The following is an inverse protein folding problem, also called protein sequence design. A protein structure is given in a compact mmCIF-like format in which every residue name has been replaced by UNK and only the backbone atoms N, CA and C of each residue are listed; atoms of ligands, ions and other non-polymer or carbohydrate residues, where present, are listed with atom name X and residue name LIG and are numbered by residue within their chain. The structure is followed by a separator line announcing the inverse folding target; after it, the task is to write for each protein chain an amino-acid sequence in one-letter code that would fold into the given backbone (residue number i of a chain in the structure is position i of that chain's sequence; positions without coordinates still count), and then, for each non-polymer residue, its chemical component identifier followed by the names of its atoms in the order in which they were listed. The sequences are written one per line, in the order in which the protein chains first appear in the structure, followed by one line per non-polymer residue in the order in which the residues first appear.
data_IF_032029476073
#
_entry.id   IF_032029476073
#
_cell.length_a   1.000
_cell.length_b   1.000
_cell.length_c   1.000
_cell.angle_alpha   90.00
_cell.angle_beta   90.00
_cell.angle_gamma   90.00
#
_symmetry.space_group_name_H-M   'P 1'
#
loop_
_entity.id
_entity.type
_entity.pdbx_description
1 polymer ?
#
# COMPACT_ATOMS: atom_id res chain seq x y z
N UNK A 1 -14.18 -21.44 9.59
CA UNK A 1 -14.45 -20.08 9.18
C UNK A 1 -13.14 -19.11 9.54
N UNK A 2 -13.52 -19.58 11.19
CA UNK A 2 -12.55 -18.26 11.62
C UNK A 2 -11.16 -18.37 11.51
N UNK A 3 -10.84 -19.80 11.81
CA UNK A 3 -8.98 -20.22 11.60
C UNK A 3 -8.20 -19.50 10.28
N UNK A 4 -8.68 -19.31 9.20
CA UNK A 4 -8.44 -19.28 8.05
C UNK A 4 -8.35 -17.70 7.67
N UNK A 5 -8.83 -16.56 8.47
CA UNK A 5 -9.00 -15.36 8.47
C UNK A 5 -7.74 -14.87 9.45
N UNK A 6 -8.14 -15.30 10.28
CA UNK A 6 -7.09 -15.43 11.32
C UNK A 6 -5.63 -15.59 10.71
N UNK A 7 -5.39 -16.54 10.39
CA UNK A 7 -3.80 -16.97 9.42
C UNK A 7 -3.38 -15.82 8.53
N UNK A 8 -4.36 -15.57 7.26
CA UNK A 8 -4.40 -14.62 6.64
C UNK A 8 -3.48 -13.01 7.25
N UNK A 9 -4.68 -12.94 8.43
CA UNK A 9 -3.99 -11.58 9.21
C UNK A 9 -2.88 -11.67 9.50
N UNK A 10 -2.03 -12.98 10.06
CA UNK A 10 -0.87 -12.72 10.75
C UNK A 10 0.51 -12.77 9.49
N UNK A 11 0.05 -13.60 8.52
CA UNK A 11 0.93 -13.57 7.10
C UNK A 11 0.80 -11.68 6.78
N UNK A 12 -0.02 -11.31 7.14
CA UNK A 12 -0.11 -9.50 6.56
C UNK A 12 0.95 -8.62 7.24
N UNK A 13 0.82 -9.38 9.28
CA UNK A 13 1.53 -8.73 9.77
C UNK A 13 3.26 -8.69 9.21
N UNK A 14 3.50 -10.45 9.37
CA UNK A 14 5.02 -10.39 8.90
C UNK A 14 5.37 -9.98 7.67
N UNK A 15 4.67 -9.86 6.57
CA UNK A 15 5.39 -9.08 5.52
C UNK A 15 5.57 -7.47 5.45
N UNK A 16 4.99 -6.89 6.15
CA UNK A 16 4.76 -5.47 6.26
C UNK A 16 6.79 -5.14 7.42
N UNK A 17 6.94 -6.34 8.18
CA UNK A 17 8.31 -6.38 9.17
C UNK A 17 9.34 -6.55 8.29
N UNK A 18 9.12 -6.98 7.16
CA UNK A 18 10.67 -7.45 6.44
C UNK A 18 11.09 -6.08 5.80
N UNK A 19 10.55 -4.86 5.89
CA UNK A 19 10.90 -3.15 5.14
C UNK A 19 11.67 -2.80 6.18
N UNK A 20 12.54 -2.73 6.91
CA UNK A 20 13.56 -2.37 7.43
C UNK A 20 14.85 -2.78 7.75
N UNK A 21 15.54 -2.13 6.79
CA UNK A 21 17.29 -1.68 6.98
C UNK A 21 17.94 -1.42 8.21
N UNK A 22 18.37 -2.44 9.06
CA UNK A 22 19.03 -2.08 10.58
C UNK A 22 20.32 -1.31 9.64
N UNK A 23 20.65 0.14 10.41
CA UNK A 23 21.02 0.80 10.21
C UNK A 23 22.83 0.67 11.33
N UNK A 24 23.70 -0.13 10.66
CA UNK A 24 24.39 -0.27 11.23
C UNK A 24 25.71 0.91 11.64
N UNK A 25 25.72 1.48 12.65
CA UNK A 25 26.69 2.81 12.56
C UNK A 25 27.99 2.43 13.27
N UNK A 26 28.99 2.34 12.40
CA UNK A 26 30.59 1.77 12.67
C UNK A 26 31.31 3.18 13.83
N UNK A 27 31.86 2.41 14.75
CA UNK A 27 32.67 3.63 15.21
C UNK A 27 34.17 4.63 14.51
N UNK A 28 33.81 5.92 15.73
CA UNK A 28 34.69 6.91 15.58
C UNK A 28 35.87 6.37 15.82
N UNK A 29 37.08 6.94 15.63
CA UNK A 29 38.30 6.50 15.89
C UNK A 29 39.18 8.47 15.95
N UNK A 30 39.43 8.44 17.52
CA UNK A 30 40.03 10.17 17.88
C UNK A 30 41.27 10.07 17.47
N UNK A 31 41.05 11.37 17.18
CA UNK A 31 42.51 11.81 16.50
C UNK A 31 42.46 13.66 16.96
N UNK A 32 43.02 13.84 17.92
CA UNK A 32 43.04 14.84 18.93
C UNK A 32 43.98 16.27 17.64
N UNK A 33 43.37 17.13 17.81
CA UNK A 33 43.99 18.78 17.66
C UNK A 33 43.20 19.85 17.14
N UNK A 34 43.92 21.20 17.41
CA UNK A 34 43.83 21.84 18.63
C UNK A 34 42.66 23.06 17.64
N UNK A 35 41.93 23.78 18.81
CA UNK A 35 41.29 25.11 18.46
C UNK A 35 40.62 25.73 17.30
N UNK A 36 39.33 26.13 17.54
CA UNK A 36 38.75 27.80 17.50
C UNK A 36 37.35 27.88 17.74
N UNK A 37 37.20 28.30 18.20
CA UNK A 37 35.67 28.78 18.57
C UNK A 37 35.18 29.71 17.40
N UNK A 38 33.96 28.31 16.82
CA UNK A 38 32.90 29.09 15.99
C UNK A 38 31.72 27.76 16.52
N UNK A 39 31.21 27.89 17.33
CA UNK A 39 30.24 27.28 17.38
C UNK A 39 28.68 27.82 17.03
N UNK A 40 28.16 27.11 15.76
CA UNK A 40 27.27 27.85 15.19
C UNK A 40 26.88 27.34 13.60
N UNK A 41 28.12 27.03 12.97
CA UNK A 41 28.15 26.07 11.85
C UNK A 41 27.59 24.85 11.52
N UNK A 42 27.83 23.76 13.03
CA UNK A 42 27.50 22.02 13.10
C UNK A 42 26.22 22.53 13.22
N UNK A 43 25.43 23.08 14.19
CA UNK A 43 23.80 23.27 14.72
C UNK A 43 23.16 23.68 13.74
N UNK A 44 24.03 24.79 13.08
CA UNK A 44 22.86 25.00 11.56
C UNK A 44 22.85 24.26 10.81
N UNK A 45 23.98 23.33 10.11
CA UNK A 45 24.15 22.33 9.09
C UNK A 45 23.06 21.08 9.46
N UNK A 46 23.23 20.99 10.93
CA UNK A 46 22.41 19.41 11.29
C UNK A 46 20.80 19.98 10.94
N UNK A 47 20.57 21.12 11.23
CA UNK A 47 19.04 22.02 11.11
C UNK A 47 18.72 21.55 9.63
N UNK A 48 19.43 22.19 8.72
CA UNK A 48 19.45 22.57 7.24
C UNK A 48 19.52 21.58 6.80
N UNK A 49 20.28 20.24 7.08
CA UNK A 49 20.22 18.61 6.62
C UNK A 49 18.50 18.20 7.47
N UNK A 50 17.75 18.55 8.38
CA UNK A 50 17.16 17.59 9.06
C UNK A 50 15.56 18.70 8.46
N UNK A 51 15.84 20.11 8.13
CA UNK A 51 14.46 20.57 7.28
C UNK A 51 15.03 20.05 5.99
N UNK A 52 15.85 19.82 5.16
CA UNK A 52 15.87 19.40 3.44
C UNK A 52 15.20 17.41 4.10
N UNK A 53 15.45 16.57 4.79
CA UNK A 53 14.84 15.59 4.71
C UNK A 53 13.40 15.25 5.08
N UNK A 54 13.20 16.43 5.68
CA UNK A 54 11.81 16.67 6.29
C UNK A 54 11.07 17.56 4.78
N UNK A 55 11.51 18.08 4.14
CA UNK A 55 11.02 18.87 3.34
C UNK A 55 11.13 17.68 1.71
N UNK A 56 12.27 16.98 2.09
CA UNK A 56 12.02 15.69 0.89
C UNK A 56 10.84 14.41 1.26
N UNK A 57 11.03 14.27 2.42
CA UNK A 57 9.83 13.24 2.89
C UNK A 57 8.28 14.18 2.82
N UNK A 58 8.02 15.30 3.26
CA UNK A 58 7.10 16.06 3.11
C UNK A 58 6.36 16.32 1.55
N UNK A 59 7.08 16.43 0.18
CA UNK A 59 7.18 16.82 -1.21
C UNK A 59 7.11 15.32 -1.48
N UNK A 60 7.56 14.31 -0.87
CA UNK A 60 6.91 12.81 -1.35
C UNK A 60 6.08 12.00 -0.41
N UNK A 61 5.18 12.23 0.91
CA UNK A 61 4.49 12.16 1.52
C UNK A 61 2.82 12.79 0.54
N UNK A 62 3.30 14.11 0.41
CA UNK A 62 2.25 14.80 -0.05
C UNK A 62 2.61 14.41 -1.87
N UNK A 63 3.22 13.90 -2.65
CA UNK A 63 2.82 13.37 -3.54
C UNK A 63 2.09 11.98 -3.98
N UNK A 64 2.58 11.03 -2.34
CA UNK A 64 1.87 10.09 -2.63
C UNK A 64 0.08 9.98 -2.02
N UNK A 65 -0.21 10.81 -1.82
CA UNK A 65 -1.53 11.16 -1.23
C UNK A 65 -2.36 12.13 -2.18
N UNK A 66 -1.88 12.42 -2.99
CA UNK A 66 -2.85 13.46 -4.18
C UNK A 66 -3.03 12.40 -5.39
N UNK A 67 -2.16 10.83 -5.90
CA UNK A 67 -2.40 10.05 -6.58
C UNK A 67 -2.86 8.87 -6.15
N UNK A 68 -3.96 8.41 -5.18
CA UNK A 68 -4.85 6.95 -5.57
C UNK A 68 -5.22 6.79 -7.00
N UNK A 69 -4.09 6.15 -7.81
CA UNK A 69 -4.84 5.66 -9.34
C UNK A 69 -5.49 5.01 -9.07
N UNK A 70 -7.14 5.10 -8.79
CA UNK A 70 -8.13 5.09 -8.72
C UNK A 70 -7.95 3.68 -9.68
N UNK A 71 -7.57 1.61 -9.29
CA UNK A 71 -7.68 0.95 -10.63
C UNK A 71 -9.46 0.79 -10.88
N UNK A 72 -9.60 1.20 -12.13
CA UNK A 72 -10.53 1.20 -12.81
C UNK A 72 -11.18 -0.30 -12.73
N UNK A 73 -10.49 -1.26 -12.29
CA UNK A 73 -10.79 -2.84 -11.84
C UNK A 73 -10.86 -2.78 -10.78
N UNK A 74 -10.95 -1.90 -9.54
CA UNK A 74 -11.05 -2.23 -7.73
C UNK A 74 -12.10 -3.14 -7.40
N UNK A 75 -11.45 -3.84 -6.24
CA UNK A 75 -12.25 -4.62 -6.18
C UNK A 75 -13.38 -4.15 -5.08
N UNK A 76 -14.44 -2.76 -5.11
CA UNK A 76 -15.26 -2.04 -4.86
C UNK A 76 -16.25 -2.33 -5.89
N UNK A 77 -15.70 -1.39 -6.39
CA UNK A 77 -16.28 -1.23 -8.39
C UNK A 77 -16.76 -2.75 -8.85
N UNK A 78 -16.00 -3.80 -8.81
CA UNK A 78 -16.12 -5.18 -9.19
C UNK A 78 -17.70 -6.04 -8.72
N UNK A 79 -17.50 -5.51 -7.14
CA UNK A 79 -18.85 -6.37 -6.55
C UNK A 79 -19.60 -5.72 -6.72
N UNK A 80 -19.94 -3.66 -6.31
CA UNK A 80 -20.60 -3.10 -7.26
C UNK A 80 -21.62 -3.74 -8.19
N UNK A 81 -20.61 -4.13 -9.51
CA UNK A 81 -21.23 -4.50 -10.75
C UNK A 81 -22.23 -5.88 -10.59
N UNK A 82 -21.50 -6.59 -9.98
CA UNK A 82 -22.19 -7.62 -9.41
C UNK A 82 -23.35 -7.90 -8.54
N UNK A 83 -23.20 -6.65 -7.73
CA UNK A 83 -24.37 -6.20 -6.90
C UNK A 83 -25.61 -6.30 -8.00
N UNK A 84 -25.56 -5.36 -9.10
CA UNK A 84 -26.26 -4.49 -9.96
C UNK A 84 -27.20 -5.73 -11.28
N UNK A 85 -26.64 -6.69 -10.73
CA UNK A 85 -26.95 -8.13 -11.70
C UNK A 85 -28.02 -9.05 -11.06
N UNK A 86 -28.18 -8.16 -9.79
CA UNK A 86 -29.23 -9.54 -8.92
C UNK A 86 -30.10 -10.35 -8.90
N UNK A 87 -30.87 -9.67 -10.62
CA UNK A 87 -31.88 -10.30 -11.68
C UNK A 87 -31.18 -11.89 -12.03
N UNK A 88 -30.27 -12.10 -12.58
CA UNK A 88 -29.72 -12.99 -13.11
C UNK A 88 -28.27 -14.04 -12.07
N UNK A 89 -28.31 -13.53 -10.38
CA UNK A 89 -27.08 -14.35 -9.87
C UNK A 89 -27.61 -12.96 -8.88
N UNK A 90 -28.64 -14.05 -8.15
CA UNK A 90 -29.40 -13.80 -6.68
C UNK A 90 -28.22 -14.07 -5.44
N UNK A 91 -28.36 -12.82 -4.74
CA UNK A 91 -27.82 -12.53 -3.41
C UNK A 91 -27.84 -13.68 -2.25
N UNK A 92 -26.55 -14.05 -2.06
CA UNK A 92 -26.60 -15.25 -1.34
C UNK A 92 -26.42 -16.26 -1.80
N UNK A 93 -26.87 -16.54 -3.00
CA UNK A 93 -26.67 -17.70 -4.09
C UNK A 93 -25.19 -18.26 -4.19
N UNK A 94 -25.36 -19.83 -4.32
CA UNK A 94 -23.42 -20.03 -4.24
C UNK A 94 -22.88 -19.54 -6.09
N UNK A 95 -23.44 -18.97 -6.68
CA UNK A 95 -22.93 -18.50 -8.07
C UNK A 95 -22.82 -17.15 -7.01
N UNK A 96 -23.34 -16.44 -6.34
CA UNK A 96 -22.70 -14.80 -5.92
C UNK A 96 -21.53 -15.07 -5.51
N UNK A 97 -22.03 -16.19 -4.32
CA UNK A 97 -20.03 -16.54 -3.38
C UNK A 97 -19.02 -16.95 -4.19
N UNK A 98 -19.35 -17.69 -5.94
CA UNK A 98 -18.30 -18.17 -6.58
C UNK A 98 -18.24 -16.77 -7.38
N UNK A 99 -18.76 -16.28 -7.69
CA UNK A 99 -18.15 -14.80 -8.42
C UNK A 99 -17.22 -14.32 -7.49
N UNK A 100 -17.99 -13.79 -6.46
CA UNK A 100 -17.02 -12.87 -5.22
C UNK A 100 -16.04 -13.64 -5.27
N UNK A 101 -15.53 -15.37 -5.01
CA UNK A 101 -13.98 -15.88 -5.36
C UNK A 101 -13.15 -15.69 -6.59
N UNK A 102 -14.13 -15.32 -7.96
CA UNK A 102 -13.19 -15.09 -8.84
C UNK A 102 -12.52 -13.74 -8.80
N UNK A 103 -13.28 -13.03 -8.51
CA UNK A 103 -13.19 -11.52 -8.00
C UNK A 103 -11.80 -10.59 -7.08
N UNK A 104 -11.62 -11.43 -6.29
CA UNK A 104 -10.13 -11.40 -5.78
C UNK A 104 -9.02 -12.12 -6.94
N UNK A 105 -8.94 -12.82 -7.68
CA UNK A 105 -7.97 -12.76 -8.59
C UNK A 105 -8.03 -11.62 -9.78
N UNK A 106 -7.06 -10.74 -9.74
CA UNK A 106 -6.56 -9.34 -10.51
C UNK A 106 -7.24 -10.16 -12.01
N UNK A 107 -6.54 -10.90 -12.61
CA UNK A 107 -6.71 -11.06 -14.23
C UNK A 107 -8.12 -11.55 -14.18
N UNK A 108 -8.51 -12.45 -13.60
CA UNK A 108 -10.23 -12.53 -13.82
C UNK A 108 -11.08 -11.96 -13.58
N UNK A 109 -10.88 -10.81 -12.87
CA UNK A 109 -11.60 -9.56 -12.07
C UNK A 109 -11.34 -8.83 -13.43
N UNK A 110 -10.65 -8.46 -13.81
CA UNK A 110 -10.37 -7.76 -15.36
C UNK A 110 -11.18 -8.28 -16.22
N UNK A 111 -10.72 -9.13 -16.47
CA UNK A 111 -11.64 -10.14 -17.78
C UNK A 111 -13.15 -10.23 -17.57
N UNK A 112 -13.41 -10.45 -16.09
CA UNK A 112 -15.39 -9.99 -16.07
C UNK A 112 -15.68 -8.83 -16.35
N UNK A 113 -15.15 -7.57 -15.76
CA UNK A 113 -15.19 -6.22 -16.05
C UNK A 113 -15.12 -6.05 -17.25
N UNK A 114 -14.63 -6.31 -18.49
CA UNK A 114 -14.23 -6.46 -19.55
C UNK A 114 -15.61 -6.81 -20.66
N UNK A 115 -16.14 -8.26 -20.22
CA UNK A 115 -17.10 -8.71 -20.66
C UNK A 115 -18.06 -7.70 -20.95
N UNK A 116 -19.52 -8.07 -21.80
CA UNK A 116 -20.21 -6.38 -22.37
C UNK A 116 -21.14 -6.99 -21.59
N UNK A 117 -21.72 -5.89 -20.83
CA UNK A 117 -22.77 -5.98 -19.56
C UNK A 117 -24.00 -6.67 -20.15
N UNK A 118 -24.43 -6.32 -21.08
CA UNK A 118 -25.90 -6.98 -21.99
C UNK A 118 -25.46 -8.67 -21.67
N UNK A 119 -24.24 -8.93 -21.83
CA UNK A 119 -24.20 -11.03 -21.74
C UNK A 119 -23.62 -11.23 -20.76
N UNK A 120 -22.99 -10.59 -19.81
CA UNK A 120 -21.84 -11.37 -18.32
C UNK A 120 -23.14 -12.14 -17.63
N UNK A 121 -24.12 -12.14 -17.23
CA UNK A 121 -25.31 -12.74 -16.80
C UNK A 121 -25.91 -13.51 -17.39
N UNK A 122 -25.79 -13.76 -18.31
CA UNK A 122 -26.84 -14.51 -19.16
C UNK A 122 -26.01 -15.97 -19.72
#
# INVERSE_FOLDING_TARGET
MMFTFQMMFKLMETVKKEKNPEMSSSHFKTGRKKSSKQIGGAVRLSSQIEKLCNAANNMSQATSSLTLVMDPYGIPQAVKILDSMSKEVPEASPLYFFALRLLFNKDKRIMFLSINPKIRAL
#
